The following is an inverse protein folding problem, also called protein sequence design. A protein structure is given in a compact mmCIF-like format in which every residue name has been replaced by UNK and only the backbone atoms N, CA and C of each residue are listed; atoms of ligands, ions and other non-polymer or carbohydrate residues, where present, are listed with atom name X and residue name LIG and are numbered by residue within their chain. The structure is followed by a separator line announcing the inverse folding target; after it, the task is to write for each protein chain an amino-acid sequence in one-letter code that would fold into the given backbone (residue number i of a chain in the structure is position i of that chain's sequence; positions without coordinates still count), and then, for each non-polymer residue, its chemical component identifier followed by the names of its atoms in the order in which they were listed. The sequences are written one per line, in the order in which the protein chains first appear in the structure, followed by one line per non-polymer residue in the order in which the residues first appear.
data_IF_958280696350
#
_entry.id   IF_958280696350
#
_cell.length_a   1.000
_cell.length_b   1.000
_cell.length_c   1.000
_cell.angle_alpha   90.00
_cell.angle_beta   90.00
_cell.angle_gamma   90.00
#
_symmetry.space_group_name_H-M   'P 1'
#
loop_
_entity.id
_entity.type
_entity.pdbx_description
1 polymer ?
#
# COMPACT_ATOMS: atom_id res chain seq x y z
N UNK A 1 -4.10 -14.98 9.15
CA UNK A 1 -4.14 -15.52 7.52
C UNK A 1 -3.07 -14.69 6.80
N UNK A 2 -2.41 -15.35 6.23
CA UNK A 2 -1.12 -14.61 5.42
C UNK A 2 -1.49 -13.74 4.52
N UNK A 3 -0.62 -13.31 4.11
CA UNK A 3 -1.07 -12.05 3.33
C UNK A 3 -0.63 -12.50 1.82
N UNK A 4 -0.34 -13.77 1.21
CA UNK A 4 -0.28 -14.55 0.03
C UNK A 4 -1.89 -14.23 -0.38
N UNK A 5 -3.08 -14.92 0.79
CA UNK A 5 -4.16 -14.95 0.44
C UNK A 5 -4.87 -13.59 0.38
N UNK A 6 -4.16 -12.12 -0.06
CA UNK A 6 -4.64 -11.15 -0.21
C UNK A 6 -4.15 -10.50 -1.42
N UNK A 7 -3.15 -11.51 -1.95
CA UNK A 7 -2.49 -11.43 -3.37
C UNK A 7 -3.05 -11.44 -4.30
N UNK A 8 -3.73 -10.46 -5.17
CA UNK A 8 -4.64 -10.60 -6.75
C UNK A 8 -3.78 -10.92 -7.58
N UNK A 9 -3.91 -11.55 -8.90
CA UNK A 9 -3.32 -11.47 -9.66
C UNK A 9 -3.28 -10.35 -10.89
N UNK A 10 -3.71 -9.52 -10.09
CA UNK A 10 -3.95 -7.77 -10.59
C UNK A 10 -2.35 -7.46 -10.55
N UNK A 11 -2.12 -6.74 -12.36
CA UNK A 11 -1.35 -5.86 -12.43
C UNK A 11 -1.12 -5.03 -11.15
N UNK A 12 0.07 -4.95 -10.58
CA UNK A 12 0.23 -3.48 -9.71
C UNK A 12 0.81 -2.06 -10.52
N UNK A 13 -0.14 -1.04 -9.99
CA UNK A 13 0.00 0.22 -10.56
C UNK A 13 1.43 1.13 -10.45
N UNK A 14 2.43 1.39 -10.82
CA UNK A 14 3.33 2.36 -10.86
C UNK A 14 3.40 3.44 -11.46
N UNK A 15 4.53 4.55 -10.88
CA UNK A 15 4.81 5.66 -11.82
C UNK A 15 6.48 6.11 -11.74
N UNK A 16 6.89 6.44 -12.30
CA UNK A 16 8.23 6.89 -12.50
C UNK A 16 8.24 8.08 -11.44
N UNK A 17 9.83 7.94 -11.07
CA UNK A 17 10.48 9.02 -10.11
C UNK A 17 10.42 10.48 -10.82
N UNK A 18 10.18 10.45 -12.32
CA UNK A 18 10.03 12.07 -12.98
C UNK A 18 8.78 12.10 -13.09
N UNK A 19 8.06 11.58 -12.74
CA UNK A 19 6.54 12.24 -13.01
C UNK A 19 5.98 13.59 -12.58
N UNK A 20 5.34 14.29 -13.09
CA UNK A 20 4.83 15.37 -12.76
C UNK A 20 3.62 14.95 -11.45
N UNK A 21 3.83 15.78 -10.44
CA UNK A 21 2.30 16.35 -10.10
C UNK A 21 1.42 15.87 -10.61
N UNK A 22 0.97 16.25 -11.84
CA UNK A 22 -0.51 16.40 -12.81
C UNK A 22 -0.38 14.95 -13.01
N UNK A 23 0.52 14.25 -13.43
CA UNK A 23 0.61 12.93 -13.54
C UNK A 23 0.66 11.72 -12.38
N UNK A 24 0.94 12.39 -11.32
CA UNK A 24 0.36 11.45 -10.22
C UNK A 24 -0.88 11.42 -9.64
N UNK A 25 -1.29 13.01 -9.25
CA UNK A 25 -2.86 13.22 -9.12
C UNK A 25 -3.63 12.30 -10.03
N UNK A 26 -3.65 12.52 -11.23
CA UNK A 26 -3.99 11.96 -12.50
C UNK A 26 -4.38 10.17 -12.40
N UNK A 27 -3.42 9.72 -11.95
CA UNK A 27 -3.17 8.09 -11.77
C UNK A 27 -3.68 8.03 -10.54
N UNK A 28 -3.39 8.66 -9.33
CA UNK A 28 -4.31 8.49 -8.09
C UNK A 28 -6.12 7.89 -8.38
N UNK A 29 -6.13 9.36 -9.27
CA UNK A 29 -7.95 9.13 -9.34
C UNK A 29 -8.41 8.64 -10.45
N UNK A 30 -7.55 8.05 -11.51
CA UNK A 30 -8.65 7.35 -12.55
C UNK A 30 -8.15 5.89 -12.09
N UNK A 31 -7.27 4.98 -11.29
CA UNK A 31 -6.99 4.19 -10.38
C UNK A 31 -8.10 3.87 -9.44
N UNK A 32 -8.35 5.08 -8.70
CA UNK A 32 -9.27 5.05 -7.26
C UNK A 32 -8.69 4.58 -6.42
N UNK A 33 -6.90 5.04 -6.25
CA UNK A 33 -6.16 4.28 -5.15
C UNK A 33 -5.85 5.35 -4.51
N UNK A 34 -5.32 5.25 -3.15
CA UNK A 34 -4.85 6.65 -2.63
C UNK A 34 -2.86 6.43 -2.54
N UNK A 35 -2.00 5.50 -3.15
CA UNK A 35 -0.46 5.27 -3.10
C UNK A 35 -0.67 4.50 -4.47
N UNK A 36 1.01 5.12 -4.72
CA UNK A 36 1.76 4.57 -5.96
C UNK A 36 2.72 4.11 -5.35
N UNK A 37 3.33 3.08 -6.05
CA UNK A 37 4.66 2.60 -5.94
C UNK A 37 5.34 3.02 -6.67
N UNK A 38 6.89 3.75 -6.66
CA UNK A 38 7.42 4.59 -7.21
C UNK A 38 8.17 3.51 -8.00
N UNK A 39 8.76 3.18 -9.47
CA UNK A 39 9.28 1.92 -10.21
C UNK A 39 9.83 2.47 -11.46
N UNK A 40 10.97 2.57 -12.01
CA UNK A 40 11.70 2.85 -13.31
C UNK A 40 10.82 1.52 -14.26
N UNK A 41 10.31 0.02 -13.49
CA UNK A 41 10.17 -0.84 -14.28
C UNK A 41 8.92 -2.07 -14.07
N UNK A 42 8.56 -1.05 -12.92
CA UNK A 42 6.81 -1.62 -12.17
C UNK A 42 7.74 -3.29 -11.41
N UNK A 43 9.36 -3.09 -11.44
CA UNK A 43 9.55 -4.61 -10.58
C UNK A 43 10.39 -3.58 -9.17
N UNK A 44 11.29 -2.80 -9.28
CA UNK A 44 12.08 -2.11 -8.49
C UNK A 44 11.91 -1.17 -7.35
N UNK A 45 11.42 -1.15 -6.73
CA UNK A 45 11.15 -0.02 -5.83
C UNK A 45 12.08 0.81 -5.25
N UNK A 46 11.62 2.16 -5.41
CA UNK A 46 12.50 3.57 -5.68
C UNK A 46 11.78 4.76 -4.43
N UNK A 47 10.73 4.14 -4.08
CA UNK A 47 9.94 4.86 -3.20
C UNK A 47 8.00 4.63 -3.14
N UNK A 48 7.57 5.03 -2.42
CA UNK A 48 5.99 5.10 -2.40
C UNK A 48 5.75 6.41 -2.27
N UNK A 49 4.30 6.78 -2.51
CA UNK A 49 3.80 8.09 -2.82
C UNK A 49 2.12 7.94 -2.91
N UNK A 50 1.54 8.52 -1.89
CA UNK A 50 0.40 8.57 -2.11
C UNK A 50 -0.27 10.09 -1.82
N UNK A 51 -1.60 9.93 -1.60
CA UNK A 51 -2.34 11.63 -1.64
C UNK A 51 -2.01 12.55 -0.44
N UNK A 52 -1.82 11.71 0.79
CA UNK A 52 -1.18 12.38 1.82
C UNK A 52 0.04 12.82 1.47
N UNK A 53 1.00 12.84 1.21
CA UNK A 53 2.16 13.19 0.52
C UNK A 53 2.20 14.80 -0.13
N UNK A 54 1.23 14.69 -1.05
CA UNK A 54 0.70 15.51 -1.67
C UNK A 54 0.48 17.08 -0.75
N UNK A 55 -0.58 16.08 -0.14
CA UNK A 55 -1.39 17.39 0.96
C UNK A 55 -0.04 18.19 2.19
N UNK A 56 0.59 17.06 2.56
CA UNK A 56 1.36 17.33 3.34
C UNK A 56 2.30 18.57 2.14
N UNK A 57 2.63 18.17 1.04
CA UNK A 57 3.73 19.38 0.42
C UNK A 57 3.08 20.29 0.50
N UNK A 58 1.61 20.81 -0.08
CA UNK A 58 0.98 22.15 0.30
C UNK A 58 1.28 23.48 0.96
N UNK A 59 1.19 23.44 2.17
CA UNK A 59 1.44 24.21 3.41
C UNK A 59 2.53 24.88 3.00
N UNK A 60 2.55 26.04 2.36
CA UNK A 60 3.94 27.27 1.87
C UNK A 60 4.26 27.26 1.24
N UNK A 61 3.55 26.12 0.08
CA UNK A 61 4.36 26.02 -0.89
C UNK A 61 3.21 25.49 -2.26
N UNK A 62 2.34 26.31 -2.19
CA UNK A 62 1.12 26.19 -2.78
C UNK A 62 1.23 26.72 -4.45
N UNK A 63 2.24 27.44 -4.52
CA UNK A 63 2.66 27.92 -6.34
C UNK A 63 3.46 27.09 -6.73
N UNK A 64 4.44 26.84 -5.37
CA UNK A 64 5.52 25.48 -5.84
C UNK A 64 5.44 24.15 -6.06
N UNK A 65 4.06 23.46 -5.58
CA UNK A 65 3.67 22.21 -6.11
C UNK A 65 3.71 21.62 -7.29
N UNK A 66 3.04 22.62 -7.80
CA UNK A 66 2.70 21.86 -9.73
C UNK A 66 4.15 21.71 -10.03
N UNK A 67 5.45 22.06 -9.65
CA UNK A 67 6.81 22.16 -10.49
C UNK A 67 7.56 21.03 -9.72
N UNK A 68 6.50 20.42 -8.41
CA UNK A 68 7.54 19.06 -7.69
C UNK A 68 7.02 18.17 -8.59
N UNK A 69 8.59 17.09 -8.91
CA UNK A 69 8.24 15.66 -9.23
C UNK A 69 8.01 15.04 -8.37
N UNK A 70 7.31 13.67 -8.42
CA UNK A 70 7.23 12.35 -7.75
C UNK A 70 8.41 12.11 -7.05
N UNK A 71 9.13 12.00 -7.14
CA UNK A 71 10.60 12.12 -6.51
C UNK A 71 11.18 12.67 -5.40
N UNK A 72 10.60 14.11 -5.70
CA UNK A 72 9.94 15.43 -4.43
C UNK A 72 8.77 14.68 -3.52
N UNK A 73 7.98 14.26 -3.53
CA UNK A 73 7.18 13.88 -3.07
C UNK A 73 7.19 12.45 -2.34
N UNK A 74 7.64 11.27 -2.64
CA UNK A 74 7.76 10.33 -2.48
C UNK A 74 8.87 10.19 -1.62
N UNK A 75 8.28 9.07 -0.68
CA UNK A 75 9.01 8.67 0.40
C UNK A 75 10.09 6.78 0.05
N UNK A 76 11.39 7.36 0.54
CA UNK A 76 12.91 6.37 0.07
C UNK A 76 12.44 4.89 0.86
N UNK A 77 12.55 5.46 2.29
CA UNK A 77 12.51 4.61 3.02
C UNK A 77 11.37 3.12 3.29
N UNK A 78 11.08 3.08 2.46
CA UNK A 78 9.41 1.74 2.15
C UNK A 78 10.08 0.85 2.70
N UNK A 79 8.53 0.31 3.40
CA UNK A 79 8.46 -0.30 4.64
C UNK A 79 8.16 -1.64 3.64
N UNK A 80 8.40 -2.76 3.67
CA UNK A 80 7.73 -3.69 2.70
C UNK A 80 6.86 -5.08 3.33
N UNK A 81 6.33 -6.05 2.78
CA UNK A 81 6.11 -7.11 3.16
C UNK A 81 6.43 -8.89 2.55
N UNK A 82 6.36 -9.83 2.84
CA UNK A 82 6.62 -10.97 1.53
C UNK A 82 5.24 -11.56 1.95
N UNK A 83 4.73 -12.33 0.76
CA UNK A 83 3.29 -13.10 1.22
C UNK A 83 3.56 -14.18 2.12
N UNK A 84 4.53 -14.29 2.84
CA UNK A 84 4.73 -15.19 4.10
C UNK A 84 4.46 -14.17 5.20
N UNK A 85 4.21 -13.08 5.34
CA UNK A 85 4.03 -11.97 6.46
C UNK A 85 2.56 -12.03 6.93
N UNK A 86 2.11 -12.07 8.13
CA UNK A 86 0.50 -12.43 8.23
C UNK A 86 -0.17 -11.27 8.37
N UNK A 87 -1.04 -11.10 8.09
CA UNK A 87 -2.27 -9.92 8.57
C UNK A 87 -1.88 -9.40 10.01
N UNK A 88 -2.04 -9.67 10.56
CA UNK A 88 -1.73 -9.75 12.32
C UNK A 88 -0.80 -8.93 12.35
N UNK A 89 0.89 -8.91 11.39
CA UNK A 89 2.04 -8.46 11.24
C UNK A 89 1.59 -6.83 10.75
N UNK A 90 0.95 -6.89 9.69
CA UNK A 90 0.97 -5.50 8.56
C UNK A 90 -0.39 -5.01 9.51
N UNK A 91 -0.86 -5.64 10.47
CA UNK A 91 -2.17 -4.16 11.27
C UNK A 91 -1.18 -3.62 12.20
N UNK A 92 -0.23 -4.21 13.00
CA UNK A 92 0.57 -3.73 13.72
C UNK A 92 1.50 -2.84 13.50
N UNK A 93 2.41 -2.83 11.88
CA UNK A 93 3.01 -1.71 11.46
C UNK A 93 2.12 -0.77 10.77
N UNK A 94 1.48 -1.04 10.25
CA UNK A 94 0.53 0.11 10.03
C UNK A 94 -0.10 1.01 10.89
N UNK A 95 -0.49 0.53 12.46
CA UNK A 95 -0.41 1.28 13.37
C UNK A 95 0.38 1.87 13.97
N UNK A 96 1.84 1.31 14.18
CA UNK A 96 2.51 1.99 14.88
C UNK A 96 3.37 3.38 13.97
N UNK A 97 3.25 2.32 12.42
CA UNK A 97 4.24 3.67 11.39
C UNK A 97 2.96 4.35 10.58
N UNK A 98 1.61 4.29 11.05
CA UNK A 98 0.61 5.39 10.91
C UNK A 98 0.66 5.30 9.01
N UNK A 99 1.19 3.94 8.38
CA UNK A 99 0.99 3.90 6.89
C UNK A 99 0.13 3.40 6.86
N UNK A 100 -0.64 3.29 5.63
CA UNK A 100 -2.08 2.50 4.85
C UNK A 100 -1.90 1.80 4.08
N UNK A 101 -0.75 1.66 3.16
CA UNK A 101 -0.02 1.14 2.61
C UNK A 101 1.39 0.10 2.31
N UNK A 102 1.44 -1.24 1.97
CA UNK A 102 2.34 -1.69 2.54
C UNK A 102 2.95 -2.69 1.34
N UNK A 103 3.86 -2.50 0.42
CA UNK A 103 4.10 -3.12 -0.86
C UNK A 103 4.46 -4.72 -0.79
N UNK A 104 4.13 -5.60 -1.27
CA UNK A 104 4.99 -6.90 -1.22
C UNK A 104 6.06 -7.20 -2.03
N UNK A 105 6.72 -7.76 -1.65
CA UNK A 105 7.71 -8.58 -2.85
C UNK A 105 7.98 -9.95 -2.25
N UNK A 106 9.13 -10.40 -3.60
CA UNK A 106 9.34 -11.21 -3.67
C UNK A 106 10.46 -11.82 -3.13
N UNK A 107 11.44 -13.18 -3.24
CA UNK A 107 12.72 -13.53 -2.50
C UNK A 107 14.04 -12.64 -3.23
N UNK A 108 13.53 -11.95 -4.39
CA UNK A 108 14.53 -10.82 -5.21
C UNK A 108 14.46 -9.87 -4.83
N UNK A 109 13.18 -9.41 -4.03
CA UNK A 109 12.89 -8.00 -3.34
C UNK A 109 12.23 -7.29 -4.19
N UNK A 110 11.69 -7.78 -5.45
CA UNK A 110 10.73 -7.67 -7.09
C UNK A 110 9.24 -6.97 -5.73
N UNK A 111 8.84 -6.30 -6.72
CA UNK A 111 7.06 -5.82 -6.61
C UNK A 111 6.45 -6.75 -6.96
N UNK A 112 5.74 -7.24 -6.43
CA UNK A 112 4.64 -8.38 -6.92
C UNK A 112 3.05 -7.90 -6.26
N UNK A 113 3.08 -7.29 -5.51
CA UNK A 113 1.47 -6.85 -5.28
C UNK A 113 1.77 -5.33 -4.14
N UNK A 114 0.73 -5.18 -3.48
CA UNK A 114 0.13 -4.19 -2.29
C UNK A 114 -0.57 -3.95 -1.72
N UNK A 115 -0.58 -3.88 -0.59
CA UNK A 115 -1.89 -4.13 0.26
C UNK A 115 -2.56 -3.34 0.60
N UNK A 116 -3.55 -2.84 1.38
CA UNK A 116 -3.91 -1.18 2.07
C UNK A 116 -4.27 -1.90 3.03
N UNK A 117 -4.70 -0.79 3.84
CA UNK A 117 -5.15 -1.06 5.53
C UNK A 117 -6.41 -1.44 5.16
N UNK A 118 -7.26 -0.99 3.95
CA UNK A 118 -8.81 -1.55 3.61
C UNK A 118 -8.79 -3.23 3.79
N UNK A 119 -7.85 -3.84 2.85
CA UNK A 119 -7.35 -4.76 2.74
C UNK A 119 -7.01 -5.76 3.96
N UNK A 120 -6.21 -5.52 4.49
CA UNK A 120 -6.10 -5.49 6.05
C UNK A 120 -7.07 -5.73 7.17
N UNK A 121 -7.65 -4.83 7.49
CA UNK A 121 -9.03 -4.72 8.09
C UNK A 121 -9.93 -5.62 7.71
N UNK A 122 -10.28 -5.86 6.68
CA UNK A 122 -10.94 -6.56 5.61
C UNK A 122 -10.77 -8.36 5.90
N UNK A 123 -9.61 -8.72 5.92
CA UNK A 123 -9.07 -9.95 6.00
C UNK A 123 -9.33 -10.33 7.60
N UNK A 124 -9.05 -9.45 8.41
CA UNK A 124 -8.89 -9.56 9.90
C UNK A 124 -10.57 -9.56 10.28
N UNK A 125 -11.54 -9.10 10.33
CA UNK A 125 -12.77 -9.40 10.16
C UNK A 125 -13.09 -10.62 9.23
N UNK A 126 -12.62 -10.78 8.77
CA UNK A 126 -13.10 -12.08 8.11
C UNK A 126 -12.53 -13.76 9.23
N UNK A 127 -11.46 -13.29 9.14
CA UNK A 127 -10.66 -13.96 10.63
C UNK A 127 -11.35 -14.43 11.67
N UNK A 128 -12.01 -13.50 12.47
CA UNK A 128 -12.67 -12.91 13.69
C UNK A 128 -13.96 -13.89 13.50
N UNK A 129 -15.02 -13.36 12.13
CA UNK A 129 -15.80 -13.82 11.78
C UNK A 129 -15.84 -15.93 12.04
N UNK A 130 -14.58 -16.09 11.32
CA UNK A 130 -14.55 -17.67 11.08
C UNK A 130 -14.03 -18.56 12.34
N UNK A 131 -13.57 -17.63 13.13
CA UNK A 131 -13.20 -17.75 14.60
C UNK A 131 -14.90 -17.60 15.67
N UNK A 132 -15.35 -17.13 15.64
CA UNK A 132 -16.74 -17.35 15.97
C UNK A 132 -17.62 -18.14 15.42
N UNK A 133 -17.75 -18.44 14.59
CA UNK A 133 -18.58 -19.54 13.56
C UNK A 133 -18.05 -20.68 14.18
N UNK A 134 -16.67 -20.88 13.75
CA UNK A 134 -16.38 -21.81 14.47
C UNK A 134 -16.56 -22.92 15.79
N UNK A 135 -16.26 -21.83 16.53
CA UNK A 135 -16.55 -21.96 18.40
C UNK A 135 -18.12 -21.84 18.41
N UNK A 136 -19.25 -21.32 17.83
CA UNK A 136 -20.15 -21.61 18.09
C UNK A 136 -20.89 -22.54 17.46
N UNK A 137 -20.20 -23.49 16.52
CA UNK A 137 -20.67 -24.88 15.59
C UNK A 137 -20.54 -25.84 16.74
N UNK A 138 -18.78 -25.52 17.68
CA UNK A 138 -18.52 -26.47 18.35
C UNK A 138 -19.24 -26.49 19.59
N UNK A 139 -19.93 -25.57 20.30
CA UNK A 139 -20.88 -25.41 21.14
C UNK A 139 -22.36 -26.05 21.06
N UNK A 140 -22.61 -26.02 19.94
CA UNK A 140 -23.37 -26.75 19.23
C UNK A 140 -23.74 -28.15 19.14
N UNK A 141 -22.44 -28.71 19.52
CA UNK A 141 -22.51 -30.48 19.01
C UNK A 141 -22.17 -31.01 20.45
#
# INVERSE_FOLDING_TARGET
MKIAALITGKRVETISSSATLHDLVNALNVHHIGALVVSPDGKKIEGIVSERDVVRAMPGKLDEITDMRVRDLMTQDVITCTPTSTVAELMTVMTERRIRHIPVVDESGNLISIVSIGDVVKAHISDLDSERKALSDYLKS
#
